data_IF_942812361782
#
_entry.id   IF_942812361782
#
_cell.length_a   1.000
_cell.length_b   1.000
_cell.length_c   1.000
_cell.angle_alpha   90.00
_cell.angle_beta   90.00
_cell.angle_gamma   90.00
#
_symmetry.space_group_name_H-M   'P 1'
#
loop_
_entity.id
_entity.type
_entity.pdbx_description
1 polymer ?
#
# COMPACT_ATOMS: atom_id res chain seq x y z
N UNK A 1 -8.42 -10.53 45.52
CA UNK A 1 -8.96 -10.62 44.57
C UNK A 1 -9.61 -9.32 43.66
N UNK A 2 -9.48 -8.45 44.78
CA UNK A 2 -10.00 -7.17 44.45
C UNK A 2 -8.82 -6.42 43.14
N UNK A 3 -7.41 -6.57 43.57
CA UNK A 3 -6.49 -6.05 42.67
C UNK A 3 -6.49 -6.54 41.61
N UNK A 4 -6.54 -7.82 41.68
CA UNK A 4 -6.77 -9.22 40.24
C UNK A 4 -7.53 -8.81 39.09
N UNK A 5 -8.55 -8.22 39.85
CA UNK A 5 -10.05 -8.23 38.91
C UNK A 5 -9.35 -6.64 38.32
N UNK A 6 -8.90 -5.46 39.01
CA UNK A 6 -8.84 -4.42 38.24
C UNK A 6 -7.72 -4.60 37.36
N UNK A 7 -6.38 -5.37 37.50
CA UNK A 7 -5.62 -5.08 36.54
C UNK A 7 -5.65 -6.20 35.08
N UNK A 8 -6.78 -7.36 35.27
CA UNK A 8 -7.32 -7.92 34.33
C UNK A 8 -8.31 -6.96 33.78
N UNK A 9 -9.22 -6.10 33.98
CA UNK A 9 -9.87 -5.22 33.28
C UNK A 9 -9.30 -4.22 32.74
N UNK A 10 -7.89 -3.91 33.55
CA UNK A 10 -7.14 -2.58 32.53
C UNK A 10 -6.20 -3.40 31.33
N UNK A 11 -5.63 -4.54 31.68
CA UNK A 11 -5.51 -5.27 30.19
C UNK A 11 -6.45 -5.26 29.23
N UNK A 12 -7.30 -5.41 29.57
CA UNK A 12 -8.86 -5.98 28.20
C UNK A 12 -8.74 -4.73 27.71
N UNK A 13 -9.09 -3.55 28.13
CA UNK A 13 -9.35 -2.23 27.88
C UNK A 13 -7.92 -1.56 26.91
N UNK A 14 -6.59 -1.99 27.65
CA UNK A 14 -5.46 -1.99 26.67
C UNK A 14 -5.42 -2.43 25.28
N UNK A 15 -6.00 -3.76 25.19
CA UNK A 15 -6.13 -4.82 24.27
C UNK A 15 -6.84 -4.26 23.18
N UNK A 16 -7.99 -4.21 23.39
CA UNK A 16 -9.02 -3.37 22.68
C UNK A 16 -8.62 -1.97 22.70
N UNK A 17 -8.11 -1.04 22.77
CA UNK A 17 -7.92 -0.21 22.37
C UNK A 17 -6.38 0.05 21.48
N UNK A 18 -5.51 -0.66 21.53
CA UNK A 18 -4.89 -0.83 21.08
C UNK A 18 -4.76 -1.50 19.41
N UNK A 19 -6.03 -2.66 19.51
CA UNK A 19 -6.66 -2.97 18.49
C UNK A 19 -7.11 -1.74 17.89
N UNK A 20 -7.78 -1.02 18.45
CA UNK A 20 -9.00 -0.07 17.59
C UNK A 20 -7.50 0.66 16.93
N UNK A 21 -6.39 1.35 17.76
CA UNK A 21 -5.26 2.21 16.78
C UNK A 21 -4.71 1.58 15.92
N UNK A 22 -4.40 0.20 15.73
CA UNK A 22 -3.55 -0.07 14.90
C UNK A 22 -4.68 0.24 13.60
N UNK A 23 -6.03 -0.65 13.42
CA UNK A 23 -7.04 -0.48 12.67
C UNK A 23 -6.75 0.87 11.90
N UNK A 24 -7.07 2.31 12.51
CA UNK A 24 -6.96 3.63 12.58
C UNK A 24 -5.60 4.11 12.11
N UNK A 25 -4.33 3.05 12.15
CA UNK A 25 -3.26 3.32 11.10
C UNK A 25 -3.79 2.93 10.07
N UNK A 26 -4.37 1.83 9.63
CA UNK A 26 -3.90 1.38 8.50
C UNK A 26 -4.78 2.19 7.27
N UNK A 27 -5.90 3.17 8.21
CA UNK A 27 -6.78 4.20 7.28
C UNK A 27 -5.94 5.09 6.64
N UNK A 28 -4.88 5.86 7.82
CA UNK A 28 -4.05 6.36 7.47
C UNK A 28 -2.87 6.56 6.53
N UNK A 29 -2.43 4.84 6.88
CA UNK A 29 -1.33 4.90 5.42
C UNK A 29 -1.75 4.16 3.84
N UNK A 30 -2.89 4.36 4.04
CA UNK A 30 -3.53 4.01 2.68
C UNK A 30 -3.37 4.77 1.82
N UNK A 31 -4.10 6.04 1.85
CA UNK A 31 -3.91 7.14 1.04
C UNK A 31 -2.30 7.20 0.76
N UNK A 32 -1.41 7.46 1.80
CA UNK A 32 0.19 7.76 1.68
C UNK A 32 0.56 6.85 0.48
N UNK A 33 -0.03 5.79 0.81
CA UNK A 33 0.86 4.44 -0.20
C UNK A 33 0.65 4.76 -1.23
N UNK A 34 -0.90 4.84 -1.49
CA UNK A 34 -1.53 5.34 -3.01
C UNK A 34 -0.75 6.29 -3.79
N UNK A 35 -0.32 7.57 -3.24
CA UNK A 35 0.21 8.51 -3.77
C UNK A 35 1.96 8.24 -3.81
N UNK A 36 2.23 7.42 -3.09
CA UNK A 36 3.93 7.26 -3.14
C UNK A 36 3.73 6.40 -4.17
N UNK A 37 2.99 5.44 -4.85
CA UNK A 37 3.05 4.72 -6.33
C UNK A 37 2.77 5.72 -7.49
N UNK A 38 1.82 6.48 -6.94
CA UNK A 38 1.26 7.85 -8.14
C UNK A 38 2.73 8.42 -8.40
N UNK A 39 3.49 8.69 -7.57
CA UNK A 39 4.93 9.63 -7.83
C UNK A 39 5.61 8.96 -8.62
N UNK A 40 5.87 7.61 -8.02
CA UNK A 40 6.77 6.56 -8.59
C UNK A 40 6.29 6.63 -10.22
N UNK A 41 5.01 5.58 -10.23
CA UNK A 41 4.75 5.85 -11.68
C UNK A 41 4.93 7.02 -12.38
N UNK A 42 4.49 8.03 -11.99
CA UNK A 42 4.64 9.84 -12.65
C UNK A 42 6.04 9.58 -13.41
N UNK A 43 7.27 8.97 -12.47
CA UNK A 43 8.35 9.20 -12.86
C UNK A 43 8.81 7.92 -14.04
N UNK A 44 8.37 7.16 -13.92
CA UNK A 44 8.26 5.67 -14.92
C UNK A 44 8.22 6.30 -15.85
N UNK A 45 6.81 6.87 -16.18
CA UNK A 45 6.20 7.39 -17.61
C UNK A 45 6.84 8.72 -18.10
N UNK A 46 7.60 9.34 -17.14
CA UNK A 46 8.21 10.40 -18.43
C UNK A 46 9.78 9.68 -18.68
N UNK A 47 10.06 9.12 -17.69
CA UNK A 47 11.30 8.35 -18.18
C UNK A 47 11.14 7.27 -19.91
N UNK A 48 10.29 6.73 -19.45
CA UNK A 48 9.80 6.33 -20.65
C UNK A 48 9.54 6.91 -21.95
N UNK A 49 8.40 8.23 -21.92
CA UNK A 49 8.17 8.91 -22.91
C UNK A 49 9.22 9.37 -23.23
N UNK A 50 10.14 9.71 -22.99
CA UNK A 50 11.45 11.33 -23.22
C UNK A 50 12.42 10.53 -22.85
N UNK A 51 13.28 9.71 -22.26
CA UNK A 51 14.55 9.38 -22.24
C UNK A 51 15.04 7.72 -22.64
N UNK A 52 13.79 7.12 -23.41
CA UNK A 52 14.01 5.97 -24.09
C UNK A 52 14.82 4.81 -22.98
N UNK A 53 14.54 5.30 -21.65
CA UNK A 53 15.32 4.51 -20.23
C UNK A 53 14.56 3.10 -20.57
N UNK A 54 16.33 2.20 -20.17
CA UNK A 54 15.67 1.00 -19.87
C UNK A 54 15.31 0.37 -18.91
N UNK A 55 13.55 -0.08 -19.07
CA UNK A 55 12.72 -0.30 -17.64
C UNK A 55 13.20 -0.40 -16.55
N UNK A 56 14.43 -1.61 -16.21
CA UNK A 56 14.98 -1.68 -15.02
C UNK A 56 16.12 -0.53 -14.59
N UNK A 57 16.39 0.72 -15.42
CA UNK A 57 16.66 1.33 -14.87
C UNK A 57 15.87 2.46 -14.46
N UNK A 58 14.80 2.24 -15.24
CA UNK A 58 13.38 3.62 -14.76
C UNK A 58 12.79 2.90 -13.42
N UNK A 59 12.91 1.68 -13.18
CA UNK A 59 12.36 1.26 -11.48
C UNK A 59 13.51 1.59 -10.58
N UNK A 60 14.67 1.86 -10.63
CA UNK A 60 15.73 1.66 -9.48
C UNK A 60 15.91 3.41 -9.37
N UNK A 61 15.61 4.44 -10.54
CA UNK A 61 15.16 6.03 -10.36
C UNK A 61 13.99 6.11 -9.70
N UNK A 62 12.84 5.00 -9.97
CA UNK A 62 11.47 5.24 -9.17
C UNK A 62 11.81 4.87 -7.80
N UNK A 63 12.43 3.77 -7.40
CA UNK A 63 12.60 3.24 -5.79
C UNK A 63 13.18 4.61 -5.16
N UNK A 64 14.13 5.86 -5.98
CA UNK A 64 14.89 6.80 -5.08
C UNK A 64 14.02 7.82 -4.79
N UNK A 65 13.20 7.60 -5.56
CA UNK A 65 11.85 9.34 -5.53
C UNK A 65 10.99 8.58 -4.68
N UNK A 66 10.76 7.39 -3.74
CA UNK A 66 9.78 7.00 -2.36
C UNK A 66 10.15 6.75 -1.30
N UNK A 67 9.85 6.47 -0.34
CA UNK A 67 10.02 5.82 0.65
C UNK A 67 9.11 4.43 0.99
N UNK A 68 9.85 3.87 1.91
CA UNK A 68 8.87 2.34 2.33
C UNK A 68 7.84 2.15 2.47
N UNK A 69 6.84 1.28 2.21
CA UNK A 69 7.23 0.24 1.40
C UNK A 69 7.25 0.29 -0.25
N UNK A 70 6.73 1.16 -0.51
CA UNK A 70 7.04 1.33 -2.36
C UNK A 70 8.32 1.48 -2.58
N UNK A 71 9.00 1.84 -2.40
CA UNK A 71 10.81 1.51 -2.29
C UNK A 71 11.07 0.38 -2.88
N UNK A 72 10.42 -0.33 -1.82
CA UNK A 72 11.28 -1.90 -2.05
C UNK A 72 10.46 -2.79 -2.81
N UNK A 73 9.57 -2.41 -3.21
CA UNK A 73 8.30 -2.94 -4.12
C UNK A 73 9.68 -2.65 -5.71
N UNK A 74 9.82 -1.40 -6.01
CA UNK A 74 10.67 -1.31 -7.29
C UNK A 74 11.68 -1.84 -7.29
N UNK A 75 12.13 -1.78 -5.99
CA UNK A 75 13.84 -2.36 -6.14
C UNK A 75 13.76 -3.98 -5.89
N UNK A 76 12.67 -4.70 -5.59
CA UNK A 76 12.19 -6.59 -5.96
C UNK A 76 11.98 -6.64 -7.35
N UNK A 77 11.10 -5.40 -7.96
CA UNK A 77 10.89 -5.79 -9.54
C UNK A 77 12.38 -5.34 -10.41
N UNK A 78 13.25 -4.62 -9.92
CA UNK A 78 14.37 -3.81 -10.48
C UNK A 78 15.66 -5.66 -10.40
N UNK A 79 15.62 -6.13 -9.44
CA UNK A 79 16.48 -7.32 -9.28
C UNK A 79 15.47 -8.65 -9.89
N UNK A 80 14.41 -8.63 -10.26
CA UNK A 80 13.72 -9.65 -11.26
C UNK A 80 14.25 -9.37 -12.29
N UNK A 81 14.23 -8.14 -12.67
CA UNK A 81 14.99 -7.83 -14.06
C UNK A 81 16.50 -8.65 -14.24
N UNK A 82 17.17 -8.13 -13.07
CA UNK A 82 18.87 -8.59 -13.46
C UNK A 82 19.02 -10.32 -13.62
N UNK A 83 18.13 -11.07 -12.82
CA UNK A 83 18.07 -12.46 -13.05
C UNK A 83 18.00 -12.92 -14.01
N UNK A 84 17.77 -12.41 -15.09
CA UNK A 84 17.59 -13.15 -16.78
C UNK A 84 16.30 -14.03 -16.94
N UNK A 85 15.87 -14.40 -15.39
CA UNK A 85 15.11 -15.52 -15.82
C UNK A 85 13.64 -14.91 -15.47
N UNK A 86 13.27 -13.56 -15.18
CA UNK A 86 11.57 -13.14 -15.49
C UNK A 86 11.56 -12.59 -16.67
N UNK A 87 10.23 -12.30 -17.27
CA UNK A 87 9.84 -11.27 -17.99
C UNK A 87 9.62 -10.42 -16.88
N UNK A 88 9.06 -9.39 -17.92
CA UNK A 88 8.86 -8.00 -16.70
C UNK A 88 7.66 -8.45 -16.02
N UNK A 89 6.93 -8.59 -16.69
CA UNK A 89 5.35 -9.33 -16.39
C UNK A 89 5.66 -10.11 -14.68
N UNK A 90 6.48 -11.32 -14.67
CA UNK A 90 7.16 -11.69 -13.80
C UNK A 90 7.54 -11.17 -12.58
N UNK A 91 8.59 -10.40 -12.95
CA UNK A 91 9.23 -9.61 -11.90
C UNK A 91 8.46 -9.08 -11.42
N UNK A 92 7.70 -8.15 -12.16
CA UNK A 92 7.17 -7.09 -11.37
C UNK A 92 5.70 -7.85 -10.49
N UNK A 93 5.33 -9.40 -10.63
CA UNK A 93 4.09 -9.57 -9.95
C UNK A 93 5.03 -10.03 -8.54
N UNK A 94 6.52 -10.78 -8.97
CA UNK A 94 7.41 -11.00 -7.61
C UNK A 94 7.74 -9.43 -6.73
N UNK A 95 7.64 -8.71 -7.40
CA UNK A 95 7.69 -7.43 -6.37
C UNK A 95 6.29 -7.31 -5.64
N UNK A 96 5.52 -7.35 -6.74
CA UNK A 96 3.65 -6.92 -5.92
C UNK A 96 3.54 -7.94 -4.94
N UNK A 97 3.81 -9.43 -4.93
CA UNK A 97 3.64 -9.97 -4.09
C UNK A 97 4.28 -9.63 -2.71
N UNK A 98 5.55 -9.21 -2.93
CA UNK A 98 6.58 -8.95 -1.30
C UNK A 98 5.88 -7.41 -1.40
N UNK A 99 5.39 -6.79 -1.61
CA UNK A 99 4.76 -5.15 -1.15
C UNK A 99 3.14 -5.53 -0.57
N UNK A 100 2.29 -6.48 -1.08
CA UNK A 100 1.42 -6.72 -0.59
C UNK A 100 1.94 -7.14 1.41
N UNK A 101 2.24 -7.82 1.51
CA UNK A 101 2.92 -7.93 2.93
C UNK A 101 2.91 -7.36 3.67
N UNK A 102 3.63 -6.15 3.06
CA UNK A 102 3.91 -4.57 3.90
C UNK A 102 2.92 -3.24 3.54
N UNK A 103 2.14 -3.50 2.42
CA UNK A 103 1.49 -2.43 2.49
C UNK A 103 0.37 -2.05 3.66
N UNK A 104 -0.03 -1.09 2.69
CA UNK A 104 -1.66 -0.78 3.16
C UNK A 104 -3.17 -0.60 2.78
N UNK A 105 -2.61 -1.44 1.15
CA UNK A 105 -3.53 -1.36 0.18
C UNK A 105 -4.70 -2.57 0.41
N UNK A 106 -5.86 -1.88 -0.31
CA UNK A 106 -7.09 -3.03 -1.02
C UNK A 106 -6.47 -3.80 -1.41
N UNK A 107 -7.36 -5.03 -1.66
CA UNK A 107 -7.24 -6.01 -3.09
C UNK A 107 -7.56 -4.90 -3.97
N UNK A 108 -8.33 -4.45 -3.93
CA UNK A 108 -8.93 -3.82 -5.32
C UNK A 108 -7.37 -2.68 -5.79
N UNK A 109 -6.67 -2.19 -5.27
CA UNK A 109 -5.62 -1.36 -5.13
C UNK A 109 -4.26 -2.13 -6.04
N UNK A 110 -3.97 -3.11 -5.17
CA UNK A 110 -3.22 -4.41 -6.06
C UNK A 110 -3.66 -4.63 -7.07
N UNK A 111 -4.92 -5.08 -7.42
CA UNK A 111 -5.49 -5.45 -8.85
C UNK A 111 -4.81 -4.72 -9.79
N UNK A 112 -5.15 -3.15 -9.62
CA UNK A 112 -4.84 -2.27 -10.92
C UNK A 112 -3.38 -2.40 -11.14
N UNK A 113 -2.58 -2.33 -9.85
CA UNK A 113 -0.82 -2.64 -10.10
C UNK A 113 -0.56 -3.76 -10.94
N UNK A 114 -1.53 -4.77 -10.58
CA UNK A 114 -1.27 -6.24 -11.48
C UNK A 114 -1.25 -6.27 -12.83
N UNK A 115 -2.92 -5.49 -13.20
CA UNK A 115 -3.27 -5.06 -14.26
C UNK A 115 -1.71 -4.43 -15.37
N UNK A 116 -1.59 -3.43 -14.64
CA UNK A 116 -0.44 -2.78 -15.09
C UNK A 116 0.90 -3.34 -15.73
N UNK A 117 1.22 -4.41 -14.43
CA UNK A 117 2.26 -5.62 -14.72
C UNK A 117 2.35 -5.92 -16.20
N UNK A 118 1.14 -6.86 -16.29
CA UNK A 118 0.86 -7.15 -17.18
C UNK A 118 1.00 -6.62 -18.95
N UNK A 119 0.89 -5.78 -18.93
CA UNK A 119 0.72 -4.83 -19.93
C UNK A 119 2.06 -4.43 -20.29
N UNK A 120 3.13 -3.93 -19.25
CA UNK A 120 4.12 -4.14 -19.33
C UNK A 120 5.27 -4.71 -20.28
N UNK A 121 6.60 -4.01 -21.12
CA UNK A 121 7.06 -4.92 -21.78
C UNK A 121 6.33 -5.90 -22.79
N UNK A 122 5.20 -5.72 -22.91
CA UNK A 122 4.44 -6.42 -24.36
C UNK A 122 3.80 -5.67 -25.37
N UNK A 123 4.12 -3.99 -24.78
CA UNK A 123 3.76 -3.09 -25.64
C UNK A 123 4.87 -2.10 -26.52
N UNK A 124 4.34 -1.22 -27.40
CA UNK A 124 5.02 -0.12 -27.88
C UNK A 124 5.58 1.03 -26.72
N UNK A 125 6.06 1.48 -26.46
CA UNK A 125 6.41 2.55 -25.74
C UNK A 125 5.45 4.03 -25.45
N UNK A 126 4.86 4.19 -26.22
CA UNK A 126 3.61 5.06 -26.90
C UNK A 126 2.36 3.98 -25.81
N UNK A 127 2.09 3.14 -25.79
CA UNK A 127 1.18 2.49 -25.34
C UNK A 127 1.43 1.99 -23.88
N UNK A 128 2.40 1.81 -23.61
CA UNK A 128 3.11 1.52 -22.03
C UNK A 128 2.54 2.68 -21.40
N UNK A 129 3.37 4.18 -21.51
CA UNK A 129 2.85 5.27 -21.29
C UNK A 129 1.36 5.77 -21.22
N UNK A 130 0.38 5.13 -22.02
CA UNK A 130 -0.94 5.30 -21.90
C UNK A 130 -1.32 4.45 -20.78
N UNK A 131 -0.82 3.05 -20.80
CA UNK A 131 -0.91 2.03 -19.18
C UNK A 131 -0.88 2.56 -18.01
N UNK A 132 0.21 3.45 -18.10
CA UNK A 132 1.34 3.58 -16.64
C UNK A 132 -0.01 5.12 -16.16
N UNK A 133 -0.41 5.94 -17.30
CA UNK A 133 -0.94 7.08 -16.82
C UNK A 133 -2.45 6.54 -16.71
N UNK A 134 -3.01 5.56 -17.42
CA UNK A 134 -4.37 4.97 -16.99
C UNK A 134 -4.29 4.16 -15.17
N UNK A 135 -2.99 3.74 -14.99
CA UNK A 135 -3.13 2.59 -13.59
C UNK A 135 -2.83 3.95 -12.80
N UNK A 136 -2.03 5.61 -13.05
CA UNK A 136 -1.87 6.47 -12.18
C UNK A 136 -3.03 7.08 -11.87
N UNK A 137 -4.12 6.86 -12.60
CA UNK A 137 -5.19 7.91 -12.55
C UNK A 137 -6.33 6.99 -11.45
N UNK A 138 -6.57 5.44 -11.91
CA UNK A 138 -7.23 5.02 -11.10
C UNK A 138 -6.49 4.79 -9.35
N UNK A 139 -5.72 4.80 -9.41
CA UNK A 139 -5.10 4.94 -8.08
C UNK A 139 -4.81 6.38 -7.77
N UNK A 140 -5.34 7.47 -8.29
CA UNK A 140 -5.71 8.93 -7.66
C UNK A 140 -6.69 8.75 -7.06
N UNK A 141 -7.99 8.48 -7.96
CA UNK A 141 -9.29 7.93 -7.83
C UNK A 141 -9.41 6.77 -6.04
N UNK A 142 -8.55 6.00 -6.07
CA UNK A 142 -8.54 5.05 -5.13
C UNK A 142 -7.74 5.99 -3.87
N UNK A 143 -6.71 6.97 -3.99
CA UNK A 143 -6.61 8.00 -2.98
C UNK A 143 -7.45 8.41 -2.37
N UNK A 144 -8.34 9.62 -3.12
CA UNK A 144 -9.52 10.16 -2.98
C UNK A 144 -10.37 9.37 -2.19
N UNK A 145 -10.72 8.07 -2.39
CA UNK A 145 -11.78 7.55 -1.93
C UNK A 145 -11.45 6.96 -0.74
N UNK A 146 -10.03 6.71 -0.18
CA UNK A 146 -9.24 6.40 0.69
C UNK A 146 -9.19 7.87 1.38
N UNK A 147 -9.04 8.24 1.02
CA UNK A 147 -9.07 9.93 2.54
C UNK A 147 -10.17 10.58 2.93
N UNK A 148 -11.24 10.21 1.46
CA UNK A 148 -12.49 10.07 3.10
C UNK A 148 -12.80 9.19 3.62
N UNK A 149 -12.51 7.44 3.58
CA UNK A 149 -12.42 6.61 4.47
C UNK A 149 -11.70 7.22 5.57
N UNK A 150 -10.34 7.27 5.88
CA UNK A 150 -9.67 7.69 6.59
C UNK A 150 -10.33 8.68 7.71
N UNK A 151 -11.00 9.96 6.88
CA UNK A 151 -11.58 11.22 7.85
C UNK A 151 -12.66 10.80 8.52
N UNK A 152 -13.52 9.67 7.64
CA UNK A 152 -14.51 9.12 9.05
C UNK A 152 -14.46 7.78 9.68
N UNK A 153 -13.00 7.16 9.27
CA UNK A 153 -12.73 5.88 10.05
C UNK A 153 -11.49 6.07 11.15
N UNK A 154 -11.00 6.53 10.81
CA UNK A 154 -9.80 6.94 11.82
C UNK A 154 -10.23 7.39 13.68
N UNK A 155 -10.94 8.54 13.16
CA UNK A 155 -11.62 8.51 15.00
C UNK A 155 -12.28 7.69 15.50
N UNK A 156 -13.16 7.28 14.55
CA UNK A 156 -14.67 6.04 14.68
C UNK A 156 -13.72 4.81 15.45
N UNK A 157 -12.85 4.24 14.86
CA UNK A 157 -12.04 3.34 14.98
C UNK A 157 -11.33 3.30 16.26
N UNK A 158 -10.52 4.21 16.50
CA UNK A 158 -9.90 4.88 17.78
C UNK A 158 -10.69 4.56 19.01
N UNK A 159 -12.04 4.96 18.80
CA UNK A 159 -13.01 5.14 20.08
C UNK A 159 -13.64 4.14 20.33
N UNK A 160 -13.58 3.30 18.86
CA UNK A 160 -14.74 1.73 19.37
C UNK A 160 -13.72 0.64 20.13
N UNK A 161 -12.49 1.09 20.14
CA UNK A 161 -11.58 -0.06 20.49
C UNK A 161 -11.87 -0.22 21.89
N UNK A 162 -11.85 1.44 22.24
CA UNK A 162 -11.65 1.80 23.61
C UNK A 162 -13.50 1.66 24.51
N UNK A 163 -14.12 1.71 23.72
CA UNK A 163 -15.88 1.36 24.47
C UNK A 163 -16.23 0.21 24.31
N UNK A 164 -15.48 -1.26 23.09
CA UNK A 164 -15.62 -2.49 23.37
C UNK A 164 -15.01 -2.98 24.78
N UNK A 165 -13.50 -2.46 24.71
CA UNK A 165 -12.84 -2.73 26.09
C UNK A 165 -13.95 -2.99 27.30
N UNK A 166 -14.11 -1.00 27.83
CA UNK A 166 -15.38 -1.16 28.80
C UNK A 166 -15.91 -2.28 28.65
N UNK A 167 -16.97 -2.03 27.66
CA UNK A 167 -18.21 -3.46 27.62
C UNK A 167 -17.87 -4.73 28.23
N UNK A 168 -16.52 -5.16 27.24
CA UNK A 168 -16.39 -6.19 27.76
C UNK A 168 -15.73 -6.24 29.26
N UNK A 169 -15.17 -4.98 30.11
CA UNK A 169 -15.06 -5.03 31.33
C UNK A 169 -16.55 -5.70 31.75
N UNK A 170 -17.32 -4.39 31.82
CA UNK A 170 -18.96 -4.43 32.48
C UNK A 170 -19.55 -5.71 32.68
N UNK A 171 -19.39 -6.72 31.11
CA UNK A 171 -19.72 -8.38 30.91
C UNK A 171 -19.18 -9.24 31.83
N UNK A 172 -17.88 -8.76 32.16
CA UNK A 172 -16.97 -10.26 32.77
C UNK A 172 -16.56 -9.71 34.46
N UNK A 173 -17.24 -8.63 34.57
CA UNK A 173 -16.81 -8.04 36.30
C UNK A 173 -17.84 -7.40 36.74
#
# INVERSE_FOLDING_TARGET
MVELKIFGAGVVIAVCGLTGFFISANYTRRPIHLRSLQSALMFIETEIAYTSTPLPVAMDNASKCVSEPAKSFFMNVREGFKSYKFTAEEAWDYGLTKYQENCALLPTDLEILRSLGARLGRTGTEEQVKEIHLAREQLKQAEAAAEIDRVKNERLWRTMGFLIGVFLVLLLY
#
